data_IF_258095731816
#
_entry.id   IF_258095731816
#
_cell.length_a   1.000
_cell.length_b   1.000
_cell.length_c   1.000
_cell.angle_alpha   90.00
_cell.angle_beta   90.00
_cell.angle_gamma   90.00
#
_symmetry.space_group_name_H-M   'P 1'
#
loop_
_entity.id
_entity.type
_entity.pdbx_description
1 polymer ?
#
# COMPACT_ATOMS: atom_id res chain seq x y z
N UNK A 1 2.46 -5.00 12.46
CA UNK A 1 2.74 -3.89 12.89
C UNK A 1 3.72 -3.53 12.95
N UNK A 2 4.43 -4.15 14.12
CA UNK A 2 5.89 -3.96 14.72
C UNK A 2 7.23 -4.46 13.74
N UNK A 3 6.98 -5.65 13.22
CA UNK A 3 7.76 -6.46 12.97
C UNK A 3 7.98 -5.60 11.06
N UNK A 4 6.57 -4.80 10.58
CA UNK A 4 6.79 -4.37 9.13
C UNK A 4 7.65 -2.73 9.46
N UNK A 5 7.59 -2.31 10.76
CA UNK A 5 8.33 -1.29 11.01
C UNK A 5 10.02 -1.46 11.03
N UNK A 6 10.45 -2.45 11.71
CA UNK A 6 11.84 -3.49 11.52
C UNK A 6 12.36 -3.54 10.47
N UNK A 7 11.62 -3.51 9.11
CA UNK A 7 11.56 -4.03 7.78
C UNK A 7 12.45 -2.94 7.22
N UNK A 8 11.32 -1.89 7.86
CA UNK A 8 11.12 -1.18 6.78
C UNK A 8 12.37 -0.05 7.04
N UNK A 9 13.08 -0.01 8.28
CA UNK A 9 14.96 0.21 9.30
C UNK A 9 15.31 -0.11 7.76
N UNK A 10 15.68 -1.53 7.10
CA UNK A 10 16.66 -1.69 6.55
C UNK A 10 17.53 -1.39 5.45
N UNK A 11 16.73 -0.25 4.80
CA UNK A 11 17.11 0.62 4.37
C UNK A 11 19.18 1.64 4.71
N UNK A 12 19.01 1.59 5.82
CA UNK A 12 20.08 2.34 6.57
C UNK A 12 21.06 1.15 7.11
N UNK A 13 20.77 -0.57 6.41
CA UNK A 13 21.88 -1.47 6.57
C UNK A 13 21.84 -2.17 5.55
N UNK A 14 21.22 -2.09 4.42
CA UNK A 14 21.63 -2.51 3.37
C UNK A 14 23.07 -2.06 2.57
N UNK A 15 24.11 -2.52 2.17
CA UNK A 15 25.76 -2.19 1.67
C UNK A 15 24.67 -1.19 0.37
N UNK A 16 25.68 -0.44 0.04
CA UNK A 16 25.52 0.60 -1.16
C UNK A 16 26.15 -0.27 -2.20
N UNK A 17 26.56 -1.50 -2.35
CA UNK A 17 27.13 -2.80 -3.43
C UNK A 17 26.04 -4.23 -3.16
N UNK A 18 25.52 -3.87 -2.85
CA UNK A 18 24.33 -5.13 -2.61
C UNK A 18 24.00 -6.08 -4.02
N UNK A 19 23.96 -5.14 -4.94
CA UNK A 19 23.54 -6.12 -5.88
C UNK A 19 24.90 -6.31 -7.31
N UNK A 20 25.92 -5.28 -6.70
CA UNK A 20 27.35 -5.41 -7.22
C UNK A 20 27.69 -6.82 -6.36
N UNK A 21 27.66 -7.23 -5.31
CA UNK A 21 28.33 -7.94 -4.32
C UNK A 21 27.46 -9.44 -4.12
N UNK A 22 25.76 -9.66 -4.49
CA UNK A 22 25.26 -10.25 -4.44
C UNK A 22 24.10 -10.97 -5.63
N UNK A 23 24.55 -11.88 -6.28
CA UNK A 23 24.11 -12.49 -7.20
C UNK A 23 22.60 -12.29 -7.74
N UNK A 24 22.09 -12.83 -6.10
CA UNK A 24 20.90 -13.49 -6.11
C UNK A 24 19.92 -12.55 -5.60
N UNK A 25 19.96 -11.21 -5.35
CA UNK A 25 19.82 -9.98 -4.84
C UNK A 25 20.09 -9.10 -5.83
N UNK A 26 20.90 -8.90 -7.02
CA UNK A 26 20.35 -8.66 -8.62
C UNK A 26 19.07 -8.95 -9.09
N UNK A 27 19.45 -10.47 -9.32
CA UNK A 27 18.27 -11.85 -9.73
C UNK A 27 16.94 -11.37 -9.48
N UNK A 28 16.93 -11.25 -8.20
CA UNK A 28 15.77 -10.39 -7.43
C UNK A 28 14.93 -9.32 -7.65
N UNK A 29 15.77 -8.29 -7.84
CA UNK A 29 15.70 -7.10 -8.15
C UNK A 29 15.55 -7.15 -9.35
N UNK A 30 15.71 -7.70 -10.45
CA UNK A 30 15.96 -7.44 -12.09
C UNK A 30 14.45 -8.43 -12.33
N UNK A 31 13.91 -9.20 -11.79
CA UNK A 31 12.42 -9.74 -11.67
C UNK A 31 11.77 -8.18 -11.59
N UNK A 32 12.00 -8.08 -10.05
CA UNK A 32 10.53 -6.86 -9.63
C UNK A 32 10.74 -5.92 -10.07
N UNK A 33 11.58 -5.24 -10.77
CA UNK A 33 11.56 -4.10 -12.57
C UNK A 33 10.45 -4.33 -13.24
N UNK A 34 10.42 -5.67 -13.83
CA UNK A 34 9.21 -6.60 -14.48
C UNK A 34 8.12 -5.29 -14.03
N UNK A 35 7.63 -5.86 -13.11
CA UNK A 35 6.16 -5.55 -12.34
C UNK A 35 6.33 -4.40 -12.02
N UNK A 36 7.25 -3.38 -11.36
CA UNK A 36 7.50 -2.63 -10.20
C UNK A 36 8.51 -1.13 -10.57
N UNK A 37 7.29 -0.44 -11.82
CA UNK A 37 8.89 0.43 -12.75
C UNK A 37 8.91 1.47 -11.89
N UNK A 38 8.43 1.79 -10.94
CA UNK A 38 8.88 2.94 -9.93
C UNK A 38 10.27 2.22 -9.44
N UNK A 39 10.56 1.23 -9.10
CA UNK A 39 11.86 0.41 -8.51
C UNK A 39 13.27 1.05 -9.58
N UNK A 40 12.90 1.56 -10.62
CA UNK A 40 14.16 1.92 -11.94
C UNK A 40 14.00 3.13 -12.04
N UNK A 41 12.68 3.93 -11.38
CA UNK A 41 12.36 5.33 -11.99
C UNK A 41 13.49 6.12 -10.71
N UNK A 42 13.47 5.24 -9.58
CA UNK A 42 13.62 6.41 -7.99
C UNK A 42 14.82 5.87 -8.16
N UNK A 43 15.81 4.71 -8.43
CA UNK A 43 17.49 4.64 -8.93
C UNK A 43 17.73 5.68 -9.78
N UNK A 44 16.96 5.78 -10.70
CA UNK A 44 17.62 7.41 -12.00
C UNK A 44 17.78 8.54 -10.91
N UNK A 45 16.78 9.22 -10.14
CA UNK A 45 17.01 10.10 -9.01
C UNK A 45 17.77 10.19 -7.89
N UNK A 46 18.31 9.05 -7.35
CA UNK A 46 19.07 8.70 -6.37
C UNK A 46 20.28 8.82 -6.34
N UNK A 47 20.87 9.63 -5.30
CA UNK A 47 22.68 8.75 -5.04
C UNK A 47 22.59 7.54 -4.84
N UNK A 48 21.94 6.59 -4.30
CA UNK A 48 21.85 5.41 -3.39
C UNK A 48 21.00 4.44 -4.59
N UNK A 49 21.90 4.33 -5.70
CA UNK A 49 20.97 3.77 -7.26
C UNK A 49 20.66 1.70 -6.62
N UNK A 50 21.73 1.07 -6.24
CA UNK A 50 21.39 0.32 -5.71
C UNK A 50 21.00 -0.76 -4.40
N UNK A 51 20.87 0.14 -3.53
CA UNK A 51 20.48 0.68 -2.29
C UNK A 51 18.96 0.78 -2.21
N UNK A 52 18.13 1.78 -2.92
CA UNK A 52 16.79 2.22 -3.32
C UNK A 52 16.34 0.98 -4.22
N UNK A 53 16.70 0.73 -5.23
CA UNK A 53 16.30 -0.62 -5.75
C UNK A 53 16.23 -1.99 -5.00
N UNK A 54 17.26 -2.79 -4.40
CA UNK A 54 16.82 -3.25 -3.53
C UNK A 54 16.21 -3.39 -2.44
N UNK A 55 16.04 -2.02 -2.04
CA UNK A 55 14.58 -2.12 -0.73
C UNK A 55 13.37 -1.52 -1.41
N UNK A 56 13.34 -1.05 -2.25
CA UNK A 56 11.61 -0.70 -2.79
C UNK A 56 11.47 -2.12 -3.27
N UNK A 57 12.16 -2.87 -3.79
CA UNK A 57 11.93 -4.38 -4.12
C UNK A 57 11.51 -4.99 -3.02
N UNK A 58 12.55 -5.53 -1.78
CA UNK A 58 12.05 -5.69 -0.74
C UNK A 58 10.68 -5.69 -0.24
N UNK A 59 10.73 -3.66 0.20
CA UNK A 59 9.08 -3.63 0.21
C UNK A 59 8.04 -3.77 0.06
N UNK A 60 7.90 -3.94 -2.04
CA UNK A 60 6.88 -4.31 -2.25
C UNK A 60 6.48 -5.48 -1.74
N UNK A 61 7.23 -6.77 -1.65
CA UNK A 61 7.36 -8.13 -1.31
C UNK A 61 5.98 -8.06 0.20
N UNK A 62 6.67 -7.45 0.86
CA UNK A 62 6.67 -7.13 2.43
C UNK A 62 5.23 -6.22 2.65
N UNK A 63 5.20 -5.05 1.76
CA UNK A 63 3.67 -4.20 1.48
C UNK A 63 2.51 -5.52 0.90
N UNK A 64 2.68 -6.28 0.23
CA UNK A 64 1.90 -7.29 -0.38
C UNK A 64 1.70 -8.40 -0.18
N UNK A 65 2.30 -9.34 1.32
CA UNK A 65 1.87 -10.01 2.21
C UNK A 65 1.40 -9.30 3.43
N UNK A 66 1.18 -7.62 3.63
CA UNK A 66 0.48 -7.27 4.60
C UNK A 66 -0.75 -6.66 3.75
N UNK A 67 -0.72 -6.44 2.60
CA UNK A 67 -2.18 -6.52 1.91
C UNK A 67 -3.13 -7.64 1.70
N UNK A 68 -2.17 -8.73 1.86
CA UNK A 68 -2.79 -10.04 1.94
C UNK A 68 -3.20 -10.80 3.38
N UNK A 69 -2.89 -10.43 4.60
CA UNK A 69 -2.80 -10.50 5.89
C UNK A 69 -4.37 -9.38 6.10
N UNK A 70 -3.92 -8.65 5.68
CA UNK A 70 -4.94 -7.20 5.92
C UNK A 70 -6.45 -7.17 4.81
N UNK A 71 -6.47 -8.46 3.95
CA UNK A 71 -7.40 -8.56 3.05
C UNK A 71 -8.32 -9.72 4.08
N UNK A 72 -7.35 -10.85 4.77
CA UNK A 72 -7.64 -12.06 5.44
C UNK A 72 -8.55 -11.47 6.45
N UNK A 73 -7.67 -10.75 7.11
CA UNK A 73 -8.58 -10.20 8.62
C UNK A 73 -9.92 -9.40 8.23
N UNK A 74 -10.15 -8.75 7.67
CA UNK A 74 -11.40 -7.49 7.14
C UNK A 74 -12.00 -9.05 6.53
N UNK A 75 -11.61 -10.09 5.79
CA UNK A 75 -12.54 -11.07 5.04
C UNK A 75 -12.93 -11.98 6.86
N UNK A 76 -12.38 -12.12 7.67
CA UNK A 76 -12.61 -13.18 8.84
C UNK A 76 -13.85 -12.34 9.97
N UNK A 77 -13.29 -11.03 10.14
CA UNK A 77 -14.15 -9.98 10.81
C UNK A 77 -15.58 -10.14 10.12
N UNK A 78 -15.71 -10.09 8.71
CA UNK A 78 -17.38 -9.54 8.24
C UNK A 78 -18.03 -11.04 7.64
N UNK A 79 -16.98 -12.76 7.54
CA UNK A 79 -17.89 -13.58 7.58
C UNK A 79 -17.80 -14.39 9.14
N UNK A 80 -16.86 -14.60 10.02
CA UNK A 80 -16.53 -15.61 10.67
C UNK A 80 -17.33 -15.17 11.98
N UNK A 81 -16.95 -13.38 11.99
CA UNK A 81 -17.45 -12.89 13.68
C UNK A 81 -18.88 -12.11 13.39
N UNK A 82 -19.41 -12.07 12.73
CA UNK A 82 -20.95 -11.42 12.34
C UNK A 82 -22.13 -11.96 12.95
N UNK A 83 -21.80 -12.76 13.47
CA UNK A 83 -22.81 -13.37 14.30
C UNK A 83 -23.06 -12.80 15.80
N UNK A 84 -21.76 -12.16 16.22
CA UNK A 84 -21.39 -11.90 17.90
C UNK A 84 -21.21 -10.93 17.86
N UNK A 85 -20.42 -9.92 17.14
CA UNK A 85 -20.42 -8.56 17.31
C UNK A 85 -21.14 -7.69 16.50
N UNK A 86 -21.98 -6.75 17.34
CA UNK A 86 -22.83 -5.87 16.48
C UNK A 86 -22.26 -4.35 17.00
N UNK A 87 -21.10 -4.29 17.56
CA UNK A 87 -20.40 -3.10 17.76
C UNK A 87 -19.41 -2.88 16.66
N UNK A 88 -18.70 -3.90 15.88
CA UNK A 88 -18.03 -3.33 14.77
C UNK A 88 -18.92 -2.75 13.69
N UNK A 89 -20.14 -3.33 13.63
CA UNK A 89 -21.03 -3.04 12.80
C UNK A 89 -21.62 -1.15 12.71
N UNK A 90 -21.29 -0.73 14.02
CA UNK A 90 -21.35 0.64 14.21
C UNK A 90 -20.69 1.55 14.12
N UNK A 91 -19.09 1.09 13.62
CA UNK A 91 -18.06 1.59 13.43
C UNK A 91 -17.85 2.14 12.06
N UNK A 92 -18.35 0.85 11.23
CA UNK A 92 -18.42 1.11 9.61
C UNK A 92 -20.16 1.57 9.45
N UNK A 93 -21.12 1.94 9.89
CA UNK A 93 -22.03 2.33 10.26
C UNK A 93 -22.02 4.48 10.20
N UNK A 94 -21.19 4.09 10.96
CA UNK A 94 -20.66 5.66 11.52
C UNK A 94 -19.87 5.98 10.20
N UNK A 95 -19.01 5.54 9.29
CA UNK A 95 -18.00 5.57 8.28
C UNK A 95 -19.38 6.41 7.18
N UNK A 96 -19.62 7.37 7.01
CA UNK A 96 -20.14 8.54 6.05
C UNK A 96 -19.53 7.64 4.53
N UNK A 97 -20.40 7.47 3.65
CA UNK A 97 -20.00 6.97 2.33
C UNK A 97 -19.44 7.81 1.53
N UNK A 98 -19.83 9.45 1.90
CA UNK A 98 -18.70 10.37 1.67
C UNK A 98 -16.72 9.97 1.70
N UNK A 99 -17.21 9.77 2.84
CA UNK A 99 -15.25 10.04 3.72
C UNK A 99 -14.82 8.26 3.07
N UNK A 100 -15.69 7.30 2.97
CA UNK A 100 -15.33 6.42 2.20
C UNK A 100 -14.49 6.18 1.09
N UNK A 101 -15.73 6.76 0.04
CA UNK A 101 -15.33 6.74 -1.50
C UNK A 101 -14.22 7.92 -1.33
N UNK A 102 -14.19 9.21 -0.83
CA UNK A 102 -12.43 9.65 -0.69
C UNK A 102 -11.47 8.67 -0.21
N UNK A 103 -11.58 8.03 0.71
CA UNK A 103 -10.48 7.25 1.38
C UNK A 103 -9.94 6.48 0.33
N UNK A 104 -11.08 5.57 -0.47
CA UNK A 104 -10.65 4.95 -1.85
C UNK A 104 -10.04 5.79 -2.56
N UNK A 105 -10.85 6.79 -3.41
CA UNK A 105 -9.67 7.08 -4.27
C UNK A 105 -8.34 8.41 -4.43
N UNK A 106 -8.94 8.49 -3.10
CA UNK A 106 -6.91 9.12 -2.42
C UNK A 106 -5.96 7.75 -2.30
N UNK A 107 -6.59 6.45 -1.85
CA UNK A 107 -5.56 5.44 -1.53
C UNK A 107 -5.45 5.26 -3.43
N UNK A 108 -6.19 4.99 -4.27
CA UNK A 108 -6.16 5.01 -5.34
C UNK A 108 -4.96 5.50 -6.47
N UNK A 109 -5.40 7.03 -5.64
CA UNK A 109 -4.08 8.16 -6.40
C UNK A 109 -3.23 7.83 -5.70
N UNK A 110 -3.08 7.73 -4.34
CA UNK A 110 -1.34 7.75 -3.65
C UNK A 110 -0.43 6.18 -4.17
N UNK A 111 -1.29 5.25 -4.66
CA UNK A 111 -0.46 3.92 -5.06
C UNK A 111 -0.38 4.04 -6.56
N UNK A 112 -1.37 4.92 -7.63
CA UNK A 112 -1.07 5.30 -8.73
C UNK A 112 0.37 6.19 -8.86
N UNK A 113 0.25 7.13 -8.19
CA UNK A 113 1.57 7.98 -8.02
C UNK A 113 2.89 7.75 -7.39
N UNK A 114 3.06 6.44 -6.73
CA UNK A 114 3.77 5.63 -6.37
C UNK A 114 4.51 4.55 -7.05
N UNK A 115 3.62 3.87 -7.53
CA UNK A 115 3.85 2.92 -8.68
C UNK A 115 4.09 3.97 -10.06
N UNK A 116 3.80 4.47 -10.41
CA UNK A 116 4.49 5.39 -11.40
C UNK A 116 5.45 6.16 -11.49
N UNK A 117 5.73 6.26 -10.50
CA UNK A 117 7.15 7.31 -9.64
C UNK A 117 7.21 9.31 -10.08
N UNK A 118 5.57 9.29 -10.22
CA UNK A 118 5.07 10.73 -10.41
C UNK A 118 5.72 11.73 -9.87
N UNK A 119 5.79 11.20 -8.23
CA UNK A 119 6.17 12.22 -7.16
C UNK A 119 7.88 12.24 -7.29
N UNK A 120 8.70 11.85 -8.07
CA UNK A 120 10.06 12.07 -8.53
C UNK A 120 10.35 12.39 -9.62
N UNK A 121 9.63 12.36 -11.02
CA UNK A 121 9.64 13.11 -12.16
C UNK A 121 8.56 14.15 -12.65
N UNK A 122 7.69 14.37 -12.28
CA UNK A 122 6.55 15.84 -12.33
C UNK A 122 6.39 15.94 -11.15
N UNK A 123 6.76 15.80 -10.15
CA UNK A 123 6.27 16.32 -8.96
C UNK A 123 4.39 15.98 -8.07
N UNK A 124 3.80 15.77 -7.48
CA UNK A 124 2.30 16.19 -6.98
C UNK A 124 1.84 17.16 -6.80
N UNK A 125 1.13 18.18 -7.37
CA UNK A 125 0.96 19.48 -7.00
C UNK A 125 -0.80 18.68 -6.41
N UNK A 126 -0.88 18.84 -4.96
CA UNK A 126 -2.47 18.57 -4.16
C UNK A 126 -2.88 20.28 -3.65
N UNK A 127 -4.22 20.27 -3.78
CA UNK A 127 -4.17 21.45 -3.30
C UNK A 127 -3.08 22.58 -3.63
N UNK A 128 -2.59 23.40 -2.50
CA UNK A 128 -1.14 24.46 -2.58
C UNK A 128 -0.44 23.58 -2.67
N UNK A 129 -0.12 22.52 -2.01
CA UNK A 129 1.37 21.89 -1.67
C UNK A 129 1.73 21.58 -3.03
N UNK A 130 3.11 21.87 -3.58
CA UNK A 130 3.67 20.67 -4.64
C UNK A 130 4.42 20.04 -3.97
N UNK A 131 4.71 18.89 -3.78
CA UNK A 131 5.61 17.56 -3.35
C UNK A 131 6.23 17.25 -4.31
N UNK A 132 7.55 17.46 -4.99
CA UNK A 132 8.14 16.92 -5.67
C UNK A 132 9.55 16.20 -4.66
N UNK A 133 9.88 14.65 -4.52
CA UNK A 133 10.90 14.00 -3.96
C UNK A 133 12.10 13.61 -4.58
N UNK A 134 13.30 14.11 -4.22
CA UNK A 134 14.22 13.81 -4.82
C UNK A 134 15.22 12.53 -4.53
N UNK A 135 15.04 11.74 -3.27
CA UNK A 135 15.34 10.53 -2.41
C UNK A 135 16.74 11.05 -2.08
N UNK A 136 17.17 11.98 -2.07
CA UNK A 136 18.68 12.83 -2.00
C UNK A 136 19.31 11.83 -0.26
N UNK A 137 18.32 11.83 0.39
CA UNK A 137 19.13 10.82 1.70
C UNK A 137 18.52 9.37 1.70
N UNK A 138 19.00 8.59 2.55
CA UNK A 138 18.18 7.32 3.24
C UNK A 138 16.86 7.33 3.85
N UNK A 139 16.91 8.73 4.89
CA UNK A 139 15.92 9.12 4.91
C UNK A 139 14.53 9.14 4.55
N UNK A 140 14.57 10.08 3.40
CA UNK A 140 13.71 10.32 2.45
C UNK A 140 12.80 9.06 1.80
N UNK A 141 14.01 8.47 1.41
CA UNK A 141 13.71 6.96 0.88
C UNK A 141 12.88 6.11 1.74
N UNK A 142 13.40 5.91 3.06
CA UNK A 142 12.20 5.27 4.14
C UNK A 142 10.91 6.16 4.14
N UNK A 143 10.80 7.24 5.01
CA UNK A 143 9.81 7.99 5.02
C UNK A 143 8.94 7.62 3.79
N UNK A 144 9.47 7.57 2.88
CA UNK A 144 8.44 8.06 1.65
C UNK A 144 8.07 6.53 1.44
N UNK A 145 8.77 6.03 0.99
CA UNK A 145 8.23 4.36 0.83
C UNK A 145 7.72 3.47 1.42
N UNK A 146 7.75 3.59 3.07
CA UNK A 146 7.30 2.99 4.28
C UNK A 146 5.59 3.47 4.12
N UNK A 147 5.50 5.22 3.88
CA UNK A 147 4.12 5.97 3.92
C UNK A 147 3.42 5.41 2.87
N UNK A 148 3.98 5.13 1.33
CA UNK A 148 3.32 4.77 0.40
C UNK A 148 2.66 3.40 0.34
N UNK A 149 3.65 2.36 1.08
CA UNK A 149 3.35 1.36 1.19
C UNK A 149 2.11 0.85 2.68
N UNK A 150 2.51 1.78 3.47
CA UNK A 150 1.56 1.74 4.17
C UNK A 150 -0.15 2.04 3.86
N UNK A 151 -0.12 2.82 3.17
CA UNK A 151 -1.29 3.99 2.32
C UNK A 151 -1.56 2.72 1.52
N UNK A 152 -0.98 1.99 0.48
CA UNK A 152 -1.28 0.68 -0.13
C UNK A 152 -2.32 -0.47 0.72
N UNK A 153 -0.96 -0.74 1.66
CA UNK A 153 -1.50 -2.17 2.53
C UNK A 153 -3.11 -1.88 3.64
N UNK A 154 -2.62 -0.82 4.12
CA UNK A 154 -3.58 -0.52 5.51
C UNK A 154 -4.66 0.45 5.00
N UNK A 155 -4.39 1.12 3.81
CA UNK A 155 -5.75 2.42 3.69
C UNK A 155 -6.07 1.46 2.35
N UNK A 156 -5.53 1.28 1.69
CA UNK A 156 -6.40 0.61 -0.09
C UNK A 156 -7.06 -0.40 0.64
N UNK A 157 -6.12 -1.57 0.85
CA UNK A 157 -6.29 -2.89 0.34
C UNK A 157 -7.90 -3.39 1.68
N UNK A 158 -7.73 -2.78 2.91
CA UNK A 158 -8.72 -2.25 3.99
C UNK A 158 -9.76 -1.87 3.79
N UNK A 159 -10.00 -1.00 3.32
CA UNK A 159 -11.45 -0.26 2.15
C UNK A 159 -11.85 -0.94 1.53
N UNK A 160 -10.77 -1.13 0.20
CA UNK A 160 -11.55 -1.86 -0.76
C UNK A 160 -12.14 -3.31 -0.59
N UNK A 161 -11.62 -3.89 0.54
CA UNK A 161 -12.26 -5.69 1.15
C UNK A 161 -13.68 -5.11 2.25
N UNK A 162 -13.71 -4.16 2.59
CA UNK A 162 -14.96 -3.64 3.41
C UNK A 162 -15.78 -2.68 2.16
N UNK A 163 -15.33 -2.29 1.19
CA UNK A 163 -16.73 -1.89 -0.01
C UNK A 163 -17.32 -3.27 -0.20
N UNK A 164 -16.46 -4.15 -0.63
CA UNK A 164 -16.77 -5.54 -1.08
C UNK A 164 -17.81 -6.06 -0.74
N UNK A 165 -17.49 -5.98 0.84
CA UNK A 165 -18.50 -6.82 1.64
C UNK A 165 -19.74 -6.02 2.01
N UNK A 166 -19.75 -4.53 2.40
CA UNK A 166 -20.87 -3.86 2.20
C UNK A 166 -21.69 -4.22 1.27
N UNK A 167 -21.11 -3.96 -0.06
CA UNK A 167 -22.02 -3.89 -1.03
C UNK A 167 -22.64 -5.60 -1.42
N UNK A 168 -21.92 -6.42 -1.10
CA UNK A 168 -22.45 -7.88 -1.09
C UNK A 168 -23.80 -7.94 -0.11
N UNK A 169 -23.43 -7.93 1.23
CA UNK A 169 -24.25 -7.67 2.05
C UNK A 169 -25.42 -6.60 1.60
N UNK A 170 -25.55 -5.22 1.29
CA UNK A 170 -26.44 -5.08 0.77
C UNK A 170 -27.17 -5.36 -0.27
N UNK A 171 -26.66 -5.76 -1.22
CA UNK A 171 -27.04 -6.18 -2.59
C UNK A 171 -27.98 -7.78 -2.19
N UNK A 172 -27.61 -8.66 -1.04
CA UNK A 172 -28.00 -10.18 -0.36
C UNK A 172 -29.79 -9.60 0.49
N UNK A 173 -29.04 -8.46 0.91
CA UNK A 173 -30.25 -8.29 2.13
C UNK A 173 -31.36 -7.68 1.65
N UNK A 174 -31.08 -6.94 0.48
CA UNK A 174 -31.90 -6.30 -0.48
C UNK A 174 -32.96 -7.70 -1.54
N UNK A 175 -32.24 -8.47 -1.38
CA UNK A 175 -33.12 -10.02 -2.00
C UNK A 175 -33.79 -10.31 -1.14
N UNK A 176 -33.39 -10.88 0.20
CA UNK A 176 -34.48 -11.53 1.14
C UNK A 176 -35.57 -10.52 1.12
N UNK A 177 -35.71 -9.45 1.85
CA UNK A 177 -36.59 -8.34 1.82
C UNK A 177 -37.69 -8.74 0.42
N UNK A 178 -37.09 -8.64 -1.03
CA UNK A 178 -37.93 -8.99 -2.25
C UNK A 178 -38.29 -10.06 -1.91
N UNK A 179 -37.97 -11.07 -1.47
CA UNK A 179 -38.78 -12.52 -1.38
C UNK A 179 -39.91 -13.14 -0.85
N UNK A 180 -40.18 -12.12 0.77
CA UNK A 180 -40.62 -11.89 1.59
C UNK A 180 -42.11 -10.92 1.04
N UNK A 181 -42.03 -10.07 0.41
CA UNK A 181 -43.43 -9.37 -0.23
C UNK A 181 -44.12 -10.10 -1.20
#
# INVERSE_FOLDING_TARGET
MAVYFLFALGIFIVPGDILSCCEICREFVNFMKQYFPNIQIFSNVSPFKEEIEFYTSYMWVLGLLWAAEMAFYVTCIYTVFMDTDIDEREDIKKLSWKMLVFRFTFGLFAIYVYYTGYIVTGGVSFMAWNIKIDFATKFEIFQYISLFQSIFSAVGIYLLTSLIYILYYKFFSRKIRNDQI
#
